data_IF_323223651845
#
_entry.id   IF_323223651845
#
_cell.length_a   1.000
_cell.length_b   1.000
_cell.length_c   1.000
_cell.angle_alpha   90.00
_cell.angle_beta   90.00
_cell.angle_gamma   90.00
#
_symmetry.space_group_name_H-M   'P 1'
#
loop_
_entity.id
_entity.type
_entity.pdbx_description
1 polymer ?
#
# COMPACT_ATOMS: atom_id res chain seq x y z
N UNK A 1 8.56 -1.01 -7.63
CA UNK A 1 6.83 -0.74 -7.55
C UNK A 1 6.98 0.52 -7.17
N UNK A 2 6.96 1.91 -7.15
CA UNK A 2 6.68 3.07 -6.19
C UNK A 2 5.02 3.14 -6.43
N UNK A 3 4.40 2.58 -7.07
CA UNK A 3 2.85 3.18 -7.03
C UNK A 3 2.44 2.28 -6.29
N UNK A 4 2.64 1.02 -5.61
CA UNK A 4 2.31 0.28 -4.59
C UNK A 4 2.74 1.20 -3.42
N UNK A 5 4.10 1.41 -3.13
CA UNK A 5 4.67 1.94 -2.12
C UNK A 5 3.89 3.80 -1.58
N UNK A 6 3.62 3.96 -2.67
CA UNK A 6 2.61 5.66 -2.87
C UNK A 6 1.21 5.40 -2.24
N UNK A 7 0.78 4.02 -2.26
CA UNK A 7 -0.64 4.11 -2.32
C UNK A 7 -0.79 3.07 -0.89
N UNK A 8 0.16 2.21 -0.71
CA UNK A 8 -0.20 1.88 0.81
C UNK A 8 0.38 2.54 1.87
N UNK A 9 1.51 3.38 1.33
CA UNK A 9 1.84 4.53 2.31
C UNK A 9 0.38 5.60 2.52
N UNK A 10 -0.55 5.79 1.93
CA UNK A 10 -1.51 7.17 1.68
C UNK A 10 -2.61 6.37 3.16
N UNK A 11 -2.41 4.98 2.73
CA UNK A 11 -3.71 4.43 3.25
C UNK A 11 -3.16 4.03 4.75
N UNK A 12 -2.11 3.72 5.07
CA UNK A 12 -1.49 3.79 6.80
C UNK A 12 -1.28 5.06 6.88
N UNK A 13 -0.81 6.11 6.54
CA UNK A 13 -1.02 7.66 7.41
C UNK A 13 -2.55 7.65 7.34
N UNK A 14 -3.60 7.45 6.41
CA UNK A 14 -5.13 7.39 6.57
C UNK A 14 -5.15 7.18 8.25
N UNK A 15 -4.90 5.96 8.38
CA UNK A 15 -4.96 4.98 9.60
C UNK A 15 -4.64 5.56 10.79
N UNK A 16 -3.29 6.24 10.46
CA UNK A 16 -2.42 6.67 11.72
C UNK A 16 -3.32 7.93 12.01
N UNK A 17 -3.90 8.49 11.47
CA UNK A 17 -4.24 10.05 11.68
C UNK A 17 -5.36 10.07 12.03
N UNK A 18 -6.44 8.66 11.99
CA UNK A 18 -7.45 8.23 12.25
C UNK A 18 -7.39 7.52 13.84
N UNK A 19 -6.41 7.29 13.83
CA UNK A 19 -5.91 6.45 15.23
C UNK A 19 -6.35 5.56 15.27
N UNK A 20 -6.36 4.49 14.22
CA UNK A 20 -6.79 3.12 13.68
C UNK A 20 -5.45 2.46 14.17
N UNK A 21 -4.09 3.11 14.32
CA UNK A 21 -2.54 2.04 14.02
C UNK A 21 -1.66 3.29 14.42
N UNK A 22 -0.44 2.82 15.13
CA UNK A 22 0.58 3.35 15.91
C UNK A 22 1.26 3.94 14.60
N UNK A 23 2.48 4.93 14.91
CA UNK A 23 3.07 5.38 14.07
C UNK A 23 4.31 4.21 13.36
N UNK A 24 4.59 3.45 13.98
CA UNK A 24 5.40 2.38 13.78
C UNK A 24 4.78 0.88 12.90
N UNK A 25 3.76 1.28 12.93
CA UNK A 25 2.08 0.32 12.38
C UNK A 25 2.15 0.91 10.55
N UNK A 26 2.98 2.33 10.29
CA UNK A 26 2.65 2.76 9.40
C UNK A 26 3.94 1.97 7.86
N UNK A 27 5.21 1.45 8.64
CA UNK A 27 6.07 0.76 7.49
C UNK A 27 5.99 -0.19 7.64
N UNK A 28 5.23 -1.14 9.09
CA UNK A 28 4.74 -2.38 8.74
C UNK A 28 3.63 -2.82 7.62
N UNK A 29 2.77 -1.60 7.76
CA UNK A 29 2.01 -2.09 6.25
C UNK A 29 2.30 -1.98 5.09
N UNK A 30 3.22 -0.60 5.08
CA UNK A 30 3.66 -0.67 3.97
C UNK A 30 4.57 -1.85 3.05
N UNK A 31 5.67 -2.62 4.33
CA UNK A 31 6.59 -3.54 3.62
C UNK A 31 5.46 -5.08 3.84
N UNK A 32 4.25 -5.33 4.33
CA UNK A 32 3.68 -6.10 4.07
C UNK A 32 2.69 -6.13 2.76
N UNK A 33 2.44 -4.78 2.35
CA UNK A 33 2.15 -4.69 1.48
C UNK A 33 2.85 -4.78 0.01
N UNK A 34 3.89 -4.09 0.03
CA UNK A 34 4.91 -4.05 -1.17
C UNK A 34 5.30 -5.64 -1.36
N UNK A 35 5.98 -6.59 -0.01
CA UNK A 35 6.01 -7.95 -0.45
C UNK A 35 4.96 -8.94 -1.18
N UNK A 36 3.45 -8.85 -0.67
CA UNK A 36 2.57 -9.33 -1.15
C UNK A 36 2.61 -8.76 -2.44
N UNK A 37 2.23 -7.79 -3.49
CA UNK A 37 2.49 -7.04 -4.41
C UNK A 37 3.68 -8.31 -5.73
N UNK A 38 3.15 -9.08 -6.37
CA UNK A 38 3.53 -9.50 -7.56
C UNK A 38 4.34 -8.36 -9.05
N UNK A 39 5.31 -8.01 -8.90
CA UNK A 39 5.96 -6.83 -10.05
C UNK A 39 5.61 -6.96 -11.10
N UNK A 40 5.33 -6.66 -11.92
CA UNK A 40 4.56 -6.40 -13.16
C UNK A 40 5.89 -5.61 -14.04
N UNK A 41 6.69 -5.82 -14.90
CA UNK A 41 7.71 -5.25 -15.50
C UNK A 41 7.22 -5.04 -16.97
N UNK A 42 7.84 -3.84 -17.76
CA UNK A 42 7.16 -3.50 -19.13
C UNK A 42 5.51 -2.65 -18.72
N UNK A 43 5.15 -2.46 -17.29
CA UNK A 43 4.01 -2.26 -17.26
C UNK A 43 3.18 -0.95 -18.34
N UNK A 44 2.19 -1.28 -18.57
CA UNK A 44 1.11 0.03 -19.33
C UNK A 44 1.07 1.06 -18.08
N UNK A 45 -0.08 2.10 -18.67
CA UNK A 45 -0.20 3.83 -17.87
C UNK A 45 -1.69 2.73 -16.80
N UNK A 46 -2.21 1.60 -17.65
CA UNK A 46 -3.56 0.97 -16.91
C UNK A 46 -3.22 0.04 -15.71
N UNK A 47 -2.11 -0.74 -15.74
CA UNK A 47 -1.24 -1.87 -14.79
C UNK A 47 -0.87 -0.68 -13.70
N UNK A 48 -0.58 0.95 -13.66
CA UNK A 48 0.08 1.24 -12.79
C UNK A 48 -1.84 1.52 -11.89
N UNK A 49 -2.12 2.26 -12.66
CA UNK A 49 -3.69 2.43 -12.07
C UNK A 49 -3.92 0.98 -11.22
N UNK A 50 -4.08 -0.37 -11.84
CA UNK A 50 -4.54 -1.39 -10.90
C UNK A 50 -3.46 -1.43 -9.94
N UNK A 51 -1.90 -1.17 -9.84
CA UNK A 51 -1.09 -1.54 -8.91
C UNK A 51 -1.27 -0.48 -7.76
N UNK A 52 -1.70 0.36 -7.80
CA UNK A 52 -2.16 1.69 -7.22
C UNK A 52 -3.59 1.13 -6.71
N UNK A 53 -4.49 0.87 -7.41
CA UNK A 53 -5.82 -0.04 -6.42
C UNK A 53 -5.89 -1.11 -5.59
N UNK A 54 -4.72 -1.68 -6.28
CA UNK A 54 -4.64 -2.97 -5.27
C UNK A 54 -3.62 -3.12 -3.89
N UNK A 55 -2.86 -2.00 -3.94
CA UNK A 55 -2.31 -1.82 -2.84
C UNK A 55 -2.78 -0.70 -2.10
N UNK A 56 -4.27 -0.38 -2.26
CA UNK A 56 -5.14 0.69 -1.47
C UNK A 56 -6.12 -0.85 -0.96
N UNK A 57 -6.57 -1.47 -1.38
CA UNK A 57 -7.31 -2.60 -1.51
C UNK A 57 -7.02 -3.13 0.08
N UNK A 58 -5.56 -3.67 -0.50
CA UNK A 58 -4.60 -4.78 0.04
C UNK A 58 -4.13 -4.07 1.72
N UNK A 59 -3.73 -2.72 1.93
CA UNK A 59 -3.02 -1.54 2.67
C UNK A 59 -4.41 -1.88 4.08
N UNK A 60 -5.67 -1.46 3.11
CA UNK A 60 -6.52 -1.21 4.11
C UNK A 60 -7.69 -2.27 4.86
N UNK A 61 -7.36 -3.77 3.76
CA UNK A 61 -7.75 -4.95 4.79
C UNK A 61 -6.55 -5.39 6.14
N UNK A 62 -5.20 -4.78 5.93
CA UNK A 62 -4.30 -5.47 6.64
C UNK A 62 -4.65 -4.95 8.50
N UNK A 63 -4.39 -5.99 9.40
CA UNK A 63 -4.91 -5.50 10.82
C UNK A 63 -3.11 -5.69 10.87
N UNK A 64 -2.70 -5.00 12.13
CA UNK A 64 -1.51 -4.96 12.69
C UNK A 64 -1.69 -4.49 14.23
#
# INVERSE_FOLDING_TARGET
MPAVLNASNEIAVSKFISGKIKFLDISRIIEKTMNAYTVKYNCSLDDIFEADRWAREYADNLNV
#
